data_IF_277315642674
#
_entry.id   IF_277315642674
#
_cell.length_a   1.000
_cell.length_b   1.000
_cell.length_c   1.000
_cell.angle_alpha   90.00
_cell.angle_beta   90.00
_cell.angle_gamma   90.00
#
_symmetry.space_group_name_H-M   'P 1'
#
loop_
_entity.id
_entity.type
_entity.pdbx_description
1 polymer ?
#
# COMPACT_ATOMS: atom_id res chain seq x y z
N UNK A 1 -15.12 10.21 21.91
CA UNK A 1 -16.57 10.79 21.51
C UNK A 1 -16.67 9.39 19.92
N UNK A 2 -17.59 8.39 20.43
CA UNK A 2 -18.02 7.10 19.23
C UNK A 2 -19.05 7.57 18.49
N UNK A 3 -18.30 7.12 17.68
CA UNK A 3 -19.76 8.01 16.67
C UNK A 3 -21.01 6.72 16.13
N UNK A 4 -22.31 6.54 16.27
CA UNK A 4 -23.20 5.85 16.42
C UNK A 4 -22.85 4.89 15.01
N UNK A 5 -22.12 3.64 15.50
CA UNK A 5 -22.59 2.29 14.30
C UNK A 5 -24.02 2.74 13.38
N UNK A 6 -24.13 2.43 12.05
CA UNK A 6 -25.15 1.97 11.68
C UNK A 6 -25.97 0.52 11.82
N UNK A 7 -27.46 0.74 12.00
CA UNK A 7 -28.00 -0.25 12.11
C UNK A 7 -27.37 -1.47 10.68
N UNK A 8 -26.95 -2.88 11.12
CA UNK A 8 -26.36 -3.60 10.05
C UNK A 8 -26.98 -4.04 8.89
N UNK A 9 -28.73 -4.04 8.77
CA UNK A 9 -29.83 -3.77 7.43
C UNK A 9 -28.93 -2.51 6.87
N UNK A 10 -28.84 -1.71 7.17
CA UNK A 10 -28.96 -0.66 6.33
C UNK A 10 -27.50 -0.30 5.96
N UNK A 11 -26.55 -0.46 6.43
CA UNK A 11 -25.10 -0.59 5.96
C UNK A 11 -25.08 -1.63 4.71
N UNK A 12 -26.10 -3.02 4.69
CA UNK A 12 -26.25 -3.90 4.02
C UNK A 12 -26.79 -3.28 2.47
N UNK A 13 -27.88 -2.58 3.39
CA UNK A 13 -28.46 -2.27 2.10
C UNK A 13 -27.93 -0.59 0.98
N UNK A 14 -27.01 -0.32 2.01
CA UNK A 14 -26.03 0.89 1.05
C UNK A 14 -24.94 -0.06 0.10
N UNK A 15 -23.96 -0.81 0.34
CA UNK A 15 -23.40 -1.67 0.27
C UNK A 15 -23.68 -2.20 -1.18
N UNK A 16 -24.86 -3.38 -1.05
CA UNK A 16 -25.10 -3.43 -1.99
C UNK A 16 -25.71 -2.64 -3.37
N UNK A 17 -26.24 -1.22 -3.06
CA UNK A 17 -26.59 0.01 -3.89
C UNK A 17 -25.65 0.74 -4.07
N UNK A 18 -24.56 0.81 -3.38
CA UNK A 18 -23.50 1.21 -3.95
C UNK A 18 -22.42 0.26 -5.14
N UNK A 19 -22.56 -0.96 -4.85
CA UNK A 19 -22.07 -1.65 -5.48
C UNK A 19 -22.60 -2.19 -6.91
N UNK A 20 -23.99 -1.98 -6.77
CA UNK A 20 -24.51 -2.35 -7.56
C UNK A 20 -24.37 -0.75 -8.77
N UNK A 21 -24.87 0.03 -8.67
CA UNK A 21 -23.71 1.11 -9.12
C UNK A 21 -22.66 1.33 -9.87
N UNK A 22 -21.44 1.19 -8.70
CA UNK A 22 -20.10 0.55 -9.56
C UNK A 22 -19.94 -0.32 -10.65
N UNK A 23 -20.63 -1.67 -10.49
CA UNK A 23 -20.68 -2.65 -11.49
C UNK A 23 -21.34 -2.31 -12.83
N UNK A 24 -22.58 -1.42 -12.55
CA UNK A 24 -23.23 -0.81 -13.89
C UNK A 24 -22.46 0.41 -14.63
N UNK A 25 -21.31 1.03 -13.77
CA UNK A 25 -20.48 1.82 -13.91
C UNK A 25 -19.23 0.71 -14.66
N UNK A 26 -19.10 1.45 -16.21
CA UNK A 26 -17.40 0.80 -17.07
C UNK A 26 -16.63 1.06 -16.18
N UNK A 27 -15.40 0.11 -15.85
CA UNK A 27 -14.30 1.05 -15.08
C UNK A 27 -13.63 1.11 -16.32
N UNK A 28 -13.07 2.40 -16.13
CA UNK A 28 -11.55 2.64 -17.47
C UNK A 28 -10.89 1.23 -17.21
N UNK A 29 -10.19 0.72 -18.80
CA UNK A 29 -9.82 -0.14 -18.85
C UNK A 29 -8.24 0.33 -18.58
N UNK A 30 -7.60 1.32 -17.86
CA UNK A 30 -6.41 2.28 -17.40
C UNK A 30 -6.30 1.44 -15.68
N UNK A 31 -7.33 1.10 -15.21
CA UNK A 31 -7.22 0.49 -13.98
C UNK A 31 -6.59 -0.52 -13.95
N UNK A 32 -6.49 -1.58 -14.95
CA UNK A 32 -5.82 -2.77 -14.86
C UNK A 32 -4.48 -2.24 -15.23
N UNK A 33 -3.69 -1.63 -15.75
CA UNK A 33 -2.63 -1.42 -15.96
C UNK A 33 -1.96 -0.96 -14.75
N UNK A 34 -2.32 -0.12 -13.75
CA UNK A 34 -1.87 0.20 -12.61
C UNK A 34 -1.76 -0.82 -10.99
N UNK A 35 -2.11 -1.76 -11.63
CA UNK A 35 -2.47 -2.57 -10.70
C UNK A 35 -1.51 -4.02 -11.35
N UNK A 36 -0.70 -4.14 -12.37
CA UNK A 36 -0.18 -5.24 -12.92
C UNK A 36 1.15 -5.01 -13.00
N UNK A 37 1.43 -6.24 -12.64
CA UNK A 37 3.50 -6.18 -13.04
C UNK A 37 4.27 -5.48 -11.56
N UNK A 38 5.04 -4.42 -12.25
CA UNK A 38 5.63 -3.58 -11.06
C UNK A 38 4.89 -2.84 -10.52
N UNK A 39 3.56 -2.08 -10.62
CA UNK A 39 2.83 -1.51 -10.14
C UNK A 39 1.79 -2.67 -9.61
N UNK A 40 2.06 -3.43 -9.08
CA UNK A 40 1.06 -4.80 -8.73
C UNK A 40 1.37 -4.10 -7.07
N UNK A 41 0.40 -4.19 -6.46
CA UNK A 41 0.11 -3.62 -4.99
C UNK A 41 1.54 -5.05 -4.08
N UNK A 42 1.85 -4.60 -2.89
CA UNK A 42 2.36 -5.56 -1.80
C UNK A 42 1.98 -5.09 -1.13
N UNK A 43 1.57 -6.39 -0.95
CA UNK A 43 0.29 -7.04 0.39
C UNK A 43 1.36 -7.10 1.60
N UNK A 44 2.59 -7.49 1.95
CA UNK A 44 3.42 -7.46 2.97
C UNK A 44 4.21 -6.56 3.52
N UNK A 45 4.25 -6.41 4.69
CA UNK A 45 4.74 -5.49 5.24
C UNK A 45 5.75 -6.87 6.04
N UNK A 46 7.63 -6.39 5.76
CA UNK A 46 8.81 -7.03 5.70
C UNK A 46 9.59 -6.50 6.61
N UNK A 47 10.46 -7.10 7.42
CA UNK A 47 11.04 -6.45 8.41
C UNK A 47 12.65 -7.66 7.72
N UNK A 48 13.68 -7.15 7.27
CA UNK A 48 14.76 -8.10 6.96
C UNK A 48 15.78 -7.41 7.19
N UNK A 49 16.17 -7.87 8.67
CA UNK A 49 17.67 -7.64 9.35
C UNK A 49 19.29 -7.30 8.04
N UNK A 50 18.90 -8.24 7.60
CA UNK A 50 20.62 -8.50 6.65
C UNK A 50 20.25 -9.04 5.40
N UNK A 51 19.88 -8.07 4.40
CA UNK A 51 19.99 -8.37 2.73
C UNK A 51 21.52 -8.88 2.20
N UNK A 52 21.23 -9.89 1.41
CA UNK A 52 22.86 -10.23 0.75
C UNK A 52 23.09 -9.67 -0.22
N UNK A 53 23.93 -8.77 -0.72
CA UNK A 53 24.44 -8.40 -1.53
C UNK A 53 24.77 -9.45 -2.64
N UNK A 54 24.30 -8.84 -4.11
CA UNK A 54 24.34 -10.11 -5.13
C UNK A 54 25.83 -9.70 -6.03
N UNK A 55 25.74 -8.34 -6.04
CA UNK A 55 27.48 -8.29 -6.96
C UNK A 55 28.00 -7.35 -6.15
N UNK A 56 29.28 -7.37 -5.86
CA UNK A 56 30.29 -6.40 -5.38
C UNK A 56 30.38 -5.75 -3.88
N UNK A 57 30.57 -5.16 -3.30
CA UNK A 57 30.86 -4.72 -1.44
C UNK A 57 29.90 -3.20 -1.59
N UNK A 58 29.38 -3.83 -0.43
CA UNK A 58 28.94 -2.12 0.35
C UNK A 58 29.81 -1.30 1.25
N UNK A 59 30.40 0.06 0.69
CA UNK A 59 31.45 0.53 1.28
C UNK A 59 31.43 0.83 3.04
N UNK A 60 32.45 0.48 4.13
CA UNK A 60 31.91 0.03 5.01
C UNK A 60 31.61 1.40 5.83
N UNK A 61 32.45 2.94 5.22
CA UNK A 61 31.92 4.31 5.50
C UNK A 61 30.78 4.93 5.15
N UNK A 62 29.65 3.67 4.38
CA UNK A 62 28.63 4.21 3.72
C UNK A 62 27.21 4.10 4.35
N UNK A 63 26.89 5.22 5.93
CA UNK A 63 26.33 5.43 6.51
C UNK A 63 24.95 6.11 6.39
N UNK A 64 23.47 5.11 6.33
CA UNK A 64 22.49 6.18 6.41
C UNK A 64 21.18 4.97 6.23
N UNK A 65 19.80 5.91 5.43
CA UNK A 65 18.92 5.62 5.38
C UNK A 65 18.36 5.64 4.11
N UNK A 66 18.26 4.78 2.86
CA UNK A 66 17.79 5.46 1.88
C UNK A 66 15.62 4.95 1.91
N UNK A 67 15.08 5.96 1.48
CA UNK A 67 13.72 5.95 2.19
C UNK A 67 12.66 6.24 0.76
N UNK A 68 11.97 5.72 0.45
CA UNK A 68 10.82 5.85 -0.66
C UNK A 68 10.09 5.68 -0.39
N UNK A 69 8.57 6.79 -0.43
CA UNK A 69 7.38 6.06 -0.58
C UNK A 69 6.66 6.41 -1.92
N UNK A 70 5.57 5.07 -1.91
CA UNK A 70 4.98 4.95 -2.71
C UNK A 70 3.12 4.81 -2.86
N UNK A 71 2.63 5.01 -3.53
CA UNK A 71 0.95 4.42 -3.92
C UNK A 71 0.95 3.19 -3.96
N UNK A 72 0.26 2.39 -2.69
CA UNK A 72 -0.04 1.51 -1.99
C UNK A 72 -1.42 1.18 -2.37
N UNK A 73 -2.15 0.69 -2.73
CA UNK A 73 -3.54 0.25 -2.55
C UNK A 73 -3.58 -0.72 -1.32
N UNK A 74 -4.46 -0.83 0.15
CA UNK A 74 -4.19 -1.34 1.01
C UNK A 74 -5.32 -1.98 0.53
N UNK A 75 -6.49 -1.51 0.09
CA UNK A 75 -8.02 -2.36 -0.28
C UNK A 75 -8.15 -2.52 -1.51
N UNK A 76 -8.37 -3.91 -1.82
CA UNK A 76 -8.83 -3.82 -3.57
C UNK A 76 -9.69 -2.64 -4.32
N UNK A 77 -9.07 -2.30 -5.55
CA UNK A 77 -10.00 -1.06 -5.75
C UNK A 77 -11.66 -1.39 -6.26
N UNK A 78 -12.62 -1.02 -5.91
CA UNK A 78 -13.65 -1.06 -6.21
C UNK A 78 -14.25 -0.26 -8.02
N UNK A 79 -14.09 0.35 -8.08
CA UNK A 79 -13.86 1.13 -9.49
C UNK A 79 -12.90 0.97 -10.23
N UNK A 80 -12.75 2.50 -10.91
CA UNK A 80 -11.44 2.79 -12.03
C UNK A 80 -10.62 3.20 -10.56
N UNK A 81 -9.11 2.94 -10.74
CA UNK A 81 -8.05 2.87 -10.04
C UNK A 81 -6.94 3.87 -10.79
N UNK A 82 -6.49 5.36 -10.39
CA UNK A 82 -5.31 5.83 -10.92
C UNK A 82 -4.16 5.52 -9.60
N UNK A 83 -3.04 5.20 -10.24
CA UNK A 83 -1.78 4.87 -9.76
C UNK A 83 -1.65 5.84 -8.38
N UNK A 84 -1.70 7.54 -8.64
CA UNK A 84 -2.17 8.00 -7.52
C UNK A 84 -2.99 8.23 -6.47
N UNK A 85 -3.93 7.32 -6.50
CA UNK A 85 -5.23 7.00 -5.56
C UNK A 85 -4.57 5.42 -4.56
N UNK A 86 -3.66 5.25 -4.08
CA UNK A 86 -3.24 4.14 -3.32
C UNK A 86 -2.93 4.75 -1.82
N UNK A 87 -2.67 3.96 -1.56
CA UNK A 87 -2.54 4.05 0.23
C UNK A 87 -1.15 4.63 0.64
N UNK A 88 -0.56 5.21 1.31
CA UNK A 88 1.29 5.52 1.09
C UNK A 88 1.76 4.19 2.32
N UNK A 89 2.38 3.21 1.08
CA UNK A 89 3.76 2.65 1.88
C UNK A 89 5.36 3.32 1.96
N UNK A 90 5.69 3.13 2.54
CA UNK A 90 7.54 3.36 3.00
C UNK A 90 8.11 2.44 2.77
N UNK A 91 9.00 2.28 2.25
CA UNK A 91 10.44 1.86 1.86
C UNK A 91 11.34 1.78 2.56
N UNK A 92 12.40 1.89 3.24
CA UNK A 92 13.12 2.01 3.91
C UNK A 92 14.48 0.41 3.57
N UNK A 93 15.77 1.09 2.74
CA UNK A 93 16.98 0.47 2.95
C UNK A 93 17.84 1.24 4.04
N UNK A 94 18.27 0.34 4.94
CA UNK A 94 19.50 1.01 5.76
C UNK A 94 20.65 0.39 5.68
N UNK A 95 21.93 1.44 5.29
CA UNK A 95 23.37 1.18 5.01
C UNK A 95 23.92 1.28 6.37
N UNK A 96 24.87 0.42 7.08
CA UNK A 96 26.27 0.67 7.84
C UNK A 96 26.91 -0.31 7.94
N UNK A 97 27.84 -0.28 7.94
CA UNK A 97 29.30 -0.62 8.37
C UNK A 97 29.56 -2.18 7.32
N UNK A 98 28.93 -2.07 5.83
CA UNK A 98 29.19 -3.30 5.24
C UNK A 98 27.76 -3.63 4.65
N UNK A 99 26.89 -3.40 5.45
CA UNK A 99 25.53 -4.13 5.34
C UNK A 99 24.28 -3.61 5.53
N UNK A 100 23.17 -4.19 4.85
CA UNK A 100 21.84 -3.29 4.51
C UNK A 100 21.29 -4.02 4.91
N UNK A 101 19.65 -3.54 5.46
CA UNK A 101 18.62 -4.10 5.88
C UNK A 101 17.60 -3.36 5.28
N UNK A 102 16.66 -4.06 5.07
CA UNK A 102 15.14 -3.45 4.84
C UNK A 102 14.12 -3.50 5.46
N UNK A 103 12.86 -3.04 5.40
CA UNK A 103 11.76 -2.75 5.20
C UNK A 103 10.73 -2.02 5.00
N UNK A 104 9.44 -2.25 5.32
CA UNK A 104 8.29 -1.23 4.56
C UNK A 104 6.93 -1.72 5.41
N UNK A 105 6.72 -0.16 5.22
CA UNK A 105 5.52 -0.08 6.61
C UNK A 105 4.44 0.62 5.71
N UNK A 106 2.63 0.31 5.68
CA UNK A 106 2.01 1.66 5.33
C UNK A 106 1.84 2.81 6.84
N UNK A 107 1.86 3.74 5.82
CA UNK A 107 1.48 5.34 7.09
C UNK A 107 -0.02 4.82 7.31
N UNK A 108 0.37 5.39 8.77
CA UNK A 108 -0.71 5.25 9.43
C UNK A 108 -1.81 6.53 9.22
N UNK A 109 -1.95 6.24 8.07
CA UNK A 109 -3.02 7.48 7.78
C UNK A 109 -4.41 7.54 8.59
N UNK A 110 -5.10 8.80 8.84
CA UNK A 110 -6.50 8.36 9.38
C UNK A 110 -7.56 8.16 8.31
N UNK A 111 -7.33 7.62 7.18
CA UNK A 111 -7.88 6.86 5.89
C UNK A 111 -7.86 5.36 6.09
N UNK A 112 -6.82 5.20 6.72
CA UNK A 112 -6.81 3.39 6.94
C UNK A 112 -6.78 3.46 8.36
N UNK A 113 -6.69 3.86 9.74
CA UNK A 113 -7.14 3.60 10.89
C UNK A 113 -8.80 3.82 10.47
N UNK A 114 -9.55 4.03 10.05
CA UNK A 114 -10.95 4.15 9.65
C UNK A 114 -11.47 2.44 9.88
N UNK A 115 -10.54 1.55 9.53
CA UNK A 115 -10.78 -0.11 9.00
C UNK A 115 -9.57 -0.77 10.11
N UNK A 116 -9.29 -0.32 10.77
CA UNK A 116 -8.70 -0.85 12.50
C UNK A 116 -9.70 -0.97 13.10
#
# INVERSE_FOLDING_TARGET
>A
MSLPTLPNALSQLLTWFYDSIARASRPSMSGKAYLSGNFAPVDEELFEEELQVENGELPEGLEGVYVRTGPNPFFKPVAGYHWFDGDGMLHAVRLRGGKASYCNRFVKTERLAQVD
#
